data_IF_775308616902
#
_entry.id   IF_775308616902
#
_cell.length_a   1.000
_cell.length_b   1.000
_cell.length_c   1.000
_cell.angle_alpha   90.00
_cell.angle_beta   90.00
_cell.angle_gamma   90.00
#
_symmetry.space_group_name_H-M   'P 1'
#
loop_
_entity.id
_entity.type
_entity.pdbx_description
1 polymer ?
#
# COMPACT_ATOMS: atom_id res chain seq x y z
N UNK A 1 55.87 3.59 -24.11
CA UNK A 1 55.39 4.22 -25.15
C UNK A 1 56.27 3.49 -27.01
N UNK A 2 55.22 2.01 -27.02
CA UNK A 2 55.49 2.01 -28.45
C UNK A 2 54.05 1.26 -28.64
N UNK A 3 53.24 1.93 -29.51
CA UNK A 3 52.26 0.79 -30.17
C UNK A 3 52.80 0.02 -30.73
N UNK A 4 52.24 -1.06 -31.20
CA UNK A 4 52.01 -2.22 -32.46
C UNK A 4 51.16 -1.45 -33.42
N UNK A 5 51.12 -2.43 -34.33
CA UNK A 5 50.00 -2.27 -35.36
C UNK A 5 50.65 -2.65 -36.78
N UNK A 6 49.03 -2.50 -37.44
CA UNK A 6 48.68 -3.38 -38.97
C UNK A 6 47.62 -4.71 -38.80
N UNK A 7 46.78 -4.67 -39.57
CA UNK A 7 46.48 -4.03 -40.66
C UNK A 7 45.29 -4.30 -41.11
N UNK A 8 44.51 -3.27 -41.85
CA UNK A 8 43.33 -3.37 -43.03
C UNK A 8 42.86 -4.58 -43.61
N UNK A 9 41.97 -5.03 -43.78
CA UNK A 9 41.61 -5.33 -45.07
C UNK A 9 40.05 -4.77 -45.51
N UNK A 10 40.50 -4.37 -46.84
CA UNK A 10 39.59 -3.39 -47.79
C UNK A 10 38.72 -4.24 -48.46
N UNK A 11 37.91 -3.69 -48.74
CA UNK A 11 36.55 -4.11 -50.08
C UNK A 11 35.53 -4.64 -50.30
N UNK A 12 34.56 -3.97 -50.55
CA UNK A 12 33.51 -4.82 -51.50
C UNK A 12 32.03 -3.58 -51.66
N UNK A 13 32.19 -2.62 -52.25
CA UNK A 13 31.16 -1.46 -52.43
C UNK A 13 30.42 -2.57 -53.51
N UNK A 14 29.15 -2.74 -53.03
CA UNK A 14 28.06 -3.02 -54.38
C UNK A 14 26.59 -1.94 -54.07
N UNK A 15 26.31 -1.02 -55.34
CA UNK A 15 25.25 0.01 -55.48
C UNK A 15 23.81 -1.41 -55.51
N UNK A 16 22.92 -1.28 -55.13
CA UNK A 16 21.75 -1.69 -55.84
C UNK A 16 20.42 -0.71 -55.87
N UNK A 17 20.30 -0.01 -56.18
CA UNK A 17 19.11 0.94 -56.56
C UNK A 17 17.68 0.83 -56.07
N UNK A 18 17.68 2.00 -55.43
CA UNK A 18 16.26 1.89 -54.71
C UNK A 18 14.99 1.81 -55.87
N UNK A 19 14.07 1.32 -56.29
CA UNK A 19 12.74 1.25 -56.99
C UNK A 19 11.80 1.19 -55.71
N UNK A 20 10.93 2.45 -55.36
CA UNK A 20 9.94 2.53 -54.50
C UNK A 20 8.55 2.13 -54.95
N UNK A 21 8.56 0.97 -54.36
CA UNK A 21 7.13 0.28 -54.02
C UNK A 21 6.21 1.20 -52.80
N UNK A 22 5.15 2.03 -53.00
CA UNK A 22 4.20 2.36 -52.03
C UNK A 22 3.37 1.39 -52.12
N UNK A 23 3.61 0.54 -50.99
CA UNK A 23 2.54 0.08 -50.16
C UNK A 23 1.91 0.52 -48.91
N UNK A 24 1.07 1.12 -49.26
CA UNK A 24 -0.02 1.84 -48.29
C UNK A 24 -0.71 1.02 -47.03
N UNK A 25 -0.12 0.52 -46.08
CA UNK A 25 -0.20 -0.52 -44.67
C UNK A 25 -1.47 0.88 -44.03
N UNK A 26 -2.77 0.86 -44.42
CA UNK A 26 -3.44 1.68 -43.60
C UNK A 26 -3.27 0.44 -42.28
N UNK A 27 -3.06 0.71 -41.35
CA UNK A 27 -3.32 -0.13 -40.26
C UNK A 27 -3.82 0.75 -39.06
N UNK A 28 -5.35 0.47 -39.60
CA UNK A 28 -6.14 0.39 -38.40
C UNK A 28 -5.78 1.12 -37.02
N UNK A 29 -5.77 2.39 -36.25
CA UNK A 29 -5.57 2.73 -34.94
C UNK A 29 -6.65 2.09 -34.50
N UNK A 30 -7.02 0.77 -33.60
CA UNK A 30 -8.13 0.38 -33.15
C UNK A 30 -8.30 1.23 -31.96
N UNK A 31 -8.38 2.35 -31.38
CA UNK A 31 -8.52 2.95 -30.36
C UNK A 31 -9.87 1.94 -29.63
N UNK A 32 -9.33 0.78 -29.01
CA UNK A 32 -9.99 0.51 -27.83
C UNK A 32 -10.17 1.48 -26.44
N UNK A 33 -10.92 2.31 -26.95
CA UNK A 33 -11.48 2.61 -25.86
C UNK A 33 -12.31 1.64 -25.08
N UNK A 34 -11.99 1.32 -24.29
CA UNK A 34 -12.51 0.34 -23.17
C UNK A 34 -12.94 0.68 -22.23
N UNK A 35 -14.46 1.59 -22.32
CA UNK A 35 -14.84 2.35 -21.52
C UNK A 35 -14.44 1.83 -20.29
N UNK A 36 -13.71 2.34 -19.37
CA UNK A 36 -13.63 2.05 -17.98
C UNK A 36 -15.24 2.76 -17.76
N UNK A 37 -16.32 2.04 -17.47
CA UNK A 37 -17.10 1.96 -16.40
C UNK A 37 -16.83 2.53 -15.51
N UNK A 38 -15.95 3.79 -15.11
CA UNK A 38 -15.95 4.02 -13.88
C UNK A 38 -17.82 3.95 -13.09
N UNK A 39 -17.59 2.80 -12.11
CA UNK A 39 -18.67 2.71 -11.28
C UNK A 39 -18.72 3.78 -10.60
N UNK A 40 -20.42 3.91 -10.33
CA UNK A 40 -20.53 5.19 -9.77
C UNK A 40 -20.01 5.72 -8.25
N UNK A 41 -19.26 4.00 -8.00
CA UNK A 41 -18.26 4.71 -6.35
C UNK A 41 -16.74 5.26 -7.07
N UNK A 42 -16.04 4.88 -8.37
CA UNK A 42 -14.98 5.24 -8.57
C UNK A 42 -15.29 6.87 -8.46
N UNK A 43 -16.42 7.57 -8.90
CA UNK A 43 -16.14 9.30 -8.78
C UNK A 43 -17.15 9.40 -7.87
N UNK A 44 -17.38 8.74 -6.14
CA UNK A 44 -17.79 9.09 -5.34
C UNK A 44 -16.18 9.63 -4.29
N UNK A 45 -15.33 8.28 -4.94
CA UNK A 45 -13.83 8.33 -4.24
C UNK A 45 -13.11 9.90 -4.70
N UNK A 46 -13.30 9.83 -6.23
CA UNK A 46 -12.49 10.98 -6.74
C UNK A 46 -12.38 12.00 -6.22
N UNK A 47 -13.87 12.17 -5.34
CA UNK A 47 -14.20 13.43 -4.71
C UNK A 47 -14.52 13.50 -3.26
N UNK A 48 -14.08 13.01 -2.73
CA UNK A 48 -14.03 12.94 -0.83
C UNK A 48 -13.04 13.27 -0.66
N UNK A 49 -12.98 14.51 0.20
CA UNK A 49 -11.90 15.08 0.59
C UNK A 49 -11.12 14.64 1.75
N UNK A 50 -11.48 13.21 2.10
CA UNK A 50 -11.14 12.84 3.30
C UNK A 50 -9.74 11.93 2.42
N UNK A 51 -10.17 11.75 1.60
CA UNK A 51 -9.11 11.05 0.22
C UNK A 51 -7.78 11.90 -0.17
N UNK A 52 -8.22 12.89 -0.37
CA UNK A 52 -7.51 13.98 -0.83
C UNK A 52 -6.33 14.00 -0.18
N UNK A 53 -4.83 14.34 -0.58
CA UNK A 53 -3.44 14.91 -0.29
C UNK A 53 -3.59 16.25 0.75
N UNK A 54 -3.08 16.09 1.85
CA UNK A 54 -2.81 17.51 2.47
C UNK A 54 -1.95 17.86 1.46
N UNK A 55 -1.90 19.46 1.70
CA UNK A 55 -1.09 20.37 1.40
C UNK A 55 -0.64 21.52 2.33
N UNK A 56 0.38 22.51 2.02
CA UNK A 56 0.72 23.27 3.13
C UNK A 56 1.82 23.16 3.91
N UNK A 57 2.70 23.85 4.74
CA UNK A 57 3.76 23.97 5.51
C UNK A 57 3.63 22.68 6.61
N UNK A 58 4.69 22.26 6.85
CA UNK A 58 5.00 20.98 7.91
C UNK A 58 3.90 19.55 7.26
N UNK A 59 3.97 19.15 6.03
CA UNK A 59 3.12 18.15 5.34
C UNK A 59 1.59 18.29 5.16
N UNK A 60 1.15 19.90 5.14
CA UNK A 60 -0.04 20.35 5.25
C UNK A 60 -1.06 19.71 6.14
N UNK A 61 -2.05 20.56 5.76
CA UNK A 61 -3.31 20.38 7.04
C UNK A 61 -4.68 19.85 6.43
N UNK A 62 -5.72 19.17 6.99
CA UNK A 62 -6.56 18.65 6.42
C UNK A 62 -7.38 19.75 6.18
N UNK A 63 -8.44 19.45 5.15
CA UNK A 63 -9.45 20.08 4.80
C UNK A 63 -10.83 20.24 5.41
N UNK A 64 -10.58 20.77 6.54
CA UNK A 64 -11.76 20.26 7.89
C UNK A 64 -13.31 21.07 7.06
N UNK A 65 -13.06 22.09 6.68
CA UNK A 65 -14.17 22.59 6.28
C UNK A 65 -15.29 22.04 4.61
N UNK A 66 -14.41 21.13 4.27
CA UNK A 66 -15.07 20.38 2.93
C UNK A 66 -15.28 19.04 3.59
N UNK A 67 -15.16 18.06 5.05
CA UNK A 67 -15.63 17.19 6.07
C UNK A 67 -16.58 17.55 5.97
N UNK A 68 -17.56 16.12 5.96
CA UNK A 68 -19.06 16.01 6.20
C UNK A 68 -19.15 14.15 6.95
N UNK A 69 -20.23 13.75 7.46
CA UNK A 69 -20.60 12.92 7.92
C UNK A 69 -20.57 11.88 7.04
N UNK A 70 -21.29 11.90 5.65
CA UNK A 70 -21.91 11.10 4.97
C UNK A 70 -20.14 10.80 4.11
N UNK A 71 -18.85 11.32 4.13
CA UNK A 71 -17.47 10.92 3.75
C UNK A 71 -16.55 10.05 4.28
N UNK A 72 -17.15 9.72 5.91
CA UNK A 72 -16.42 8.74 6.81
C UNK A 72 -16.10 7.61 6.15
N UNK A 73 -17.55 6.89 6.08
CA UNK A 73 -17.68 5.34 5.49
C UNK A 73 -16.82 5.02 4.29
N UNK A 74 -17.18 6.16 3.22
CA UNK A 74 -16.65 5.41 1.94
C UNK A 74 -15.17 5.54 2.18
N UNK A 75 -14.86 6.75 2.67
CA UNK A 75 -13.36 7.14 2.90
C UNK A 75 -12.35 6.06 3.51
N UNK A 76 -13.01 5.50 5.03
CA UNK A 76 -12.69 4.27 5.38
C UNK A 76 -12.65 3.19 4.96
N UNK A 77 -13.67 2.83 4.41
CA UNK A 77 -13.49 1.31 3.60
C UNK A 77 -12.29 1.47 2.16
N UNK A 78 -12.67 2.55 1.83
CA UNK A 78 -11.35 2.53 0.57
C UNK A 78 -10.15 2.56 1.16
N UNK A 79 -9.86 3.09 2.32
CA UNK A 79 -8.78 3.47 3.02
C UNK A 79 -7.87 1.81 3.71
N UNK A 80 -9.12 1.48 4.08
CA UNK A 80 -8.50 -0.31 4.53
C UNK A 80 -8.33 -0.82 3.94
N UNK A 81 -9.29 -0.83 2.44
CA UNK A 81 -8.64 -1.59 1.49
C UNK A 81 -7.22 -1.84 0.80
N UNK A 82 -7.15 -0.37 0.53
CA UNK A 82 -5.63 0.27 0.28
C UNK A 82 -4.76 -0.54 0.85
N UNK A 83 -5.10 -0.40 2.34
CA UNK A 83 -4.15 -1.01 3.48
C UNK A 83 -3.65 -2.03 3.48
N UNK A 84 -4.82 -3.28 3.62
CA UNK A 84 -4.67 -4.70 2.58
C UNK A 84 -4.21 -4.97 1.47
N UNK A 85 -4.24 -4.23 0.55
CA UNK A 85 -2.98 -4.49 -0.46
C UNK A 85 -2.29 -4.25 -0.81
N UNK A 86 -1.46 -3.07 0.09
CA UNK A 86 -0.11 -2.72 0.84
C UNK A 86 0.41 -3.79 1.75
N UNK A 87 -0.47 -4.34 2.64
CA UNK A 87 0.35 -5.28 3.24
C UNK A 87 0.54 -6.44 2.87
N UNK A 88 -0.31 -6.80 1.86
CA UNK A 88 -0.53 -7.99 1.30
C UNK A 88 0.57 -7.95 0.26
N UNK A 89 1.15 -7.02 -0.39
CA UNK A 89 2.51 -6.49 -0.69
C UNK A 89 3.76 -7.07 -0.24
N UNK A 90 3.81 -7.01 0.93
CA UNK A 90 4.70 -6.85 1.45
C UNK A 90 4.98 -8.42 2.34
N UNK A 91 3.54 -9.07 3.02
CA UNK A 91 3.53 -10.27 3.01
C UNK A 91 3.59 -11.40 2.32
N UNK A 92 3.64 -11.08 0.59
CA UNK A 92 4.04 -11.79 -0.27
C UNK A 92 5.11 -11.41 -1.50
N UNK A 93 6.14 -10.77 -0.31
CA UNK A 93 7.50 -10.41 -1.15
C UNK A 93 8.79 -11.70 -1.35
N UNK A 94 8.57 -11.71 -2.84
CA UNK A 94 9.40 -13.06 -2.64
C UNK A 94 10.73 -13.02 -2.29
N UNK A 95 11.35 -12.04 -1.82
CA UNK A 95 12.74 -11.77 -0.91
C UNK A 95 12.65 -12.15 0.15
N UNK A 96 14.22 -12.39 0.46
CA UNK A 96 14.22 -13.14 1.60
C UNK A 96 13.97 -11.82 3.03
N UNK A 97 13.13 -12.51 4.30
CA UNK A 97 12.35 -11.35 5.12
C UNK A 97 13.91 -10.14 5.40
N UNK A 98 13.84 -9.04 5.58
CA UNK A 98 14.26 -8.15 6.11
C UNK A 98 13.91 -6.87 6.74
N UNK A 99 14.25 -6.06 7.66
CA UNK A 99 13.93 -4.89 7.94
C UNK A 99 13.50 -4.05 7.02
N UNK A 100 14.37 -3.78 6.14
CA UNK A 100 13.79 -2.63 5.44
C UNK A 100 12.25 -3.11 3.81
N UNK A 101 12.23 -4.47 3.90
CA UNK A 101 11.33 -4.93 2.77
C UNK A 101 9.95 -5.77 3.86
N UNK A 102 10.27 -5.57 5.04
CA UNK A 102 9.01 -6.40 6.17
C UNK A 102 8.63 -4.78 7.22
N UNK A 103 9.30 -4.76 8.26
CA UNK A 103 9.53 -3.61 9.32
C UNK A 103 9.10 -2.12 8.69
N UNK A 104 10.26 -1.99 8.14
CA UNK A 104 10.03 -0.32 7.44
C UNK A 104 9.04 -0.03 6.15
N UNK A 105 8.93 -0.96 5.99
CA UNK A 105 7.66 -1.46 4.38
C UNK A 105 6.36 -1.01 5.10
N UNK A 106 6.12 -2.10 6.20
CA UNK A 106 4.72 -1.79 7.08
C UNK A 106 4.65 -0.55 7.43
N UNK A 107 5.63 0.13 8.70
CA UNK A 107 5.73 1.60 8.68
C UNK A 107 5.11 2.70 7.52
N UNK A 108 5.78 2.18 6.74
CA UNK A 108 5.34 3.30 4.94
C UNK A 108 4.34 2.88 4.54
N UNK A 109 2.83 1.96 5.43
CA UNK A 109 2.23 1.85 4.66
C UNK A 109 0.82 2.38 5.25
N UNK A 110 -0.16 2.55 4.52
CA UNK A 110 -1.43 2.93 5.54
C UNK A 110 -1.32 4.50 5.88
N UNK A 111 -0.87 5.43 5.26
CA UNK A 111 -0.66 6.63 5.32
C UNK A 111 -1.88 7.09 5.04
N UNK A 112 -2.72 6.35 3.79
CA UNK A 112 -4.01 7.37 3.69
C UNK A 112 -5.14 6.76 4.70
N UNK A 113 -4.96 5.81 5.24
CA UNK A 113 -5.80 5.06 6.36
C UNK A 113 -5.76 6.09 7.43
N UNK A 114 -4.24 5.83 7.88
CA UNK A 114 -3.62 6.94 8.99
C UNK A 114 -4.64 8.52 9.05
N UNK A 115 -4.03 9.14 7.91
CA UNK A 115 -5.21 10.71 7.32
C UNK A 115 -6.47 10.38 7.88
N UNK A 116 -7.16 9.11 7.12
CA UNK A 116 -8.76 9.30 7.60
C UNK A 116 -8.80 9.28 8.88
N UNK A 117 -8.35 7.96 9.28
CA UNK A 117 -8.56 7.53 10.92
C UNK A 117 -7.97 9.22 11.63
N UNK A 118 -7.25 9.49 11.29
CA UNK A 118 -7.04 11.35 12.55
C UNK A 118 -7.86 11.67 12.88
N UNK A 119 -8.92 12.27 11.22
CA UNK A 119 -9.82 13.26 11.18
C UNK A 119 -11.02 12.51 11.91
N UNK A 120 -11.21 10.84 11.78
CA UNK A 120 -12.12 10.12 12.41
C UNK A 120 -12.15 10.55 13.31
N UNK A 121 -11.46 9.87 14.09
CA UNK A 121 -10.56 10.52 15.67
C UNK A 121 -11.14 11.99 16.33
N UNK A 122 -10.70 12.52 15.56
CA UNK A 122 -11.29 14.30 16.00
C UNK A 122 -12.61 14.18 15.93
N UNK A 123 -12.95 14.00 15.15
CA UNK A 123 -14.80 14.26 14.69
C UNK A 123 -15.36 13.04 15.45
N UNK A 124 -15.28 12.23 15.97
CA UNK A 124 -15.42 11.47 17.32
C UNK A 124 -15.38 11.61 18.64
N UNK A 125 -14.27 12.63 18.60
CA UNK A 125 -13.95 13.64 20.18
C UNK A 125 -14.79 14.98 20.27
N UNK A 126 -15.02 15.58 19.20
CA UNK A 126 -15.27 17.13 18.94
C UNK A 126 -16.73 17.66 18.73
N UNK A 127 -17.22 16.49 17.29
CA UNK A 127 -18.37 16.62 16.80
C UNK A 127 -19.24 15.37 16.72
N UNK A 128 -19.39 14.94 17.50
CA UNK A 128 -19.93 13.55 17.61
C UNK A 128 -21.59 13.38 18.10
N UNK A 129 -22.10 13.64 17.36
CA UNK A 129 -23.86 13.63 16.92
C UNK A 129 -24.45 12.82 16.48
N UNK A 130 -25.63 12.70 16.69
CA UNK A 130 -26.65 11.28 16.30
C UNK A 130 -25.99 10.70 14.99
N UNK A 131 -25.85 11.59 13.74
CA UNK A 131 -25.76 11.28 12.57
C UNK A 131 -23.97 10.55 12.65
N UNK A 132 -22.97 11.35 13.18
CA UNK A 132 -21.70 10.27 13.50
C UNK A 132 -21.90 9.13 14.39
N UNK A 133 -22.69 9.13 15.36
CA UNK A 133 -22.57 8.11 15.98
C UNK A 133 -23.29 6.27 15.49
N UNK A 134 -23.85 7.08 14.42
CA UNK A 134 -24.26 6.04 13.12
C UNK A 134 -23.20 5.46 12.69
N UNK A 135 -22.52 6.62 12.16
CA UNK A 135 -21.69 5.70 11.23
C UNK A 135 -20.76 5.02 12.13
N UNK A 136 -20.10 5.51 13.59
CA UNK A 136 -19.43 4.62 14.10
C UNK A 136 -19.80 3.27 14.60
N UNK A 137 -20.70 3.31 15.52
CA UNK A 137 -21.82 2.17 15.20
C UNK A 137 -21.31 1.08 13.75
N UNK A 138 -21.71 1.81 13.10
CA UNK A 138 -21.51 0.46 11.54
C UNK A 138 -19.91 0.16 11.35
N UNK A 139 -19.05 1.36 11.56
CA UNK A 139 -17.05 1.29 11.42
C UNK A 139 -16.71 0.78 12.47
N UNK A 140 -16.86 0.84 13.70
CA UNK A 140 -15.93 0.18 14.78
C UNK A 140 -15.68 -1.19 14.72
N UNK A 141 -16.76 -1.89 14.10
CA UNK A 141 -17.09 -3.18 14.16
C UNK A 141 -15.93 -3.95 13.02
N UNK A 142 -16.22 -3.09 12.06
CA UNK A 142 -15.48 -3.10 10.45
C UNK A 142 -13.94 -2.74 10.46
N UNK A 143 -13.62 -1.83 11.63
CA UNK A 143 -12.26 -1.88 11.99
C UNK A 143 -11.88 -2.61 12.76
N UNK A 144 -12.31 -2.79 13.98
CA UNK A 144 -11.68 -4.37 14.74
C UNK A 144 -11.50 -5.59 13.48
N UNK A 145 -12.85 -6.01 12.71
CA UNK A 145 -12.14 -6.76 11.89
C UNK A 145 -11.23 -6.89 10.71
N UNK A 146 -11.07 -5.42 10.45
CA UNK A 146 -10.00 -4.97 9.64
C UNK A 146 -8.28 -5.37 10.12
N UNK A 147 -8.40 -4.87 11.18
CA UNK A 147 -7.25 -4.94 12.64
C UNK A 147 -6.48 -6.31 12.79
N UNK A 148 -7.53 -7.01 12.68
CA UNK A 148 -7.40 -8.89 12.84
C UNK A 148 -7.42 -9.54 11.80
N UNK A 149 -7.42 -8.63 10.54
CA UNK A 149 -6.71 -9.16 9.08
C UNK A 149 -5.28 -8.97 9.03
N UNK A 150 -5.00 -7.97 9.38
CA UNK A 150 -3.72 -7.74 9.67
C UNK A 150 -2.82 -8.41 10.21
N UNK A 151 -3.04 -8.46 11.43
CA UNK A 151 -2.74 -9.00 12.82
C UNK A 151 -2.57 -10.61 12.95
N UNK A 152 -3.73 -11.48 12.42
CA UNK A 152 -4.00 -12.72 11.81
C UNK A 152 -3.27 -13.34 10.68
N UNK A 153 -2.86 -12.43 9.69
CA UNK A 153 -2.02 -12.83 8.58
C UNK A 153 -0.75 -13.54 8.90
N UNK A 154 -0.84 -14.47 8.50
CA UNK A 154 0.29 -15.92 9.20
C UNK A 154 1.70 -15.23 7.99
N UNK A 155 1.49 -15.44 6.72
CA UNK A 155 2.58 -14.97 5.67
C UNK A 155 3.31 -13.62 6.43
N UNK A 156 2.96 -12.89 6.67
CA UNK A 156 2.98 -11.62 7.23
C UNK A 156 3.75 -11.45 8.59
N UNK A 157 3.45 -12.26 9.13
CA UNK A 157 3.80 -12.84 10.75
C UNK A 157 5.26 -13.14 10.71
N UNK A 158 5.51 -14.10 9.85
CA UNK A 158 6.41 -15.17 9.34
C UNK A 158 7.15 -14.34 9.07
N UNK A 159 7.39 -13.08 8.54
CA UNK A 159 8.30 -12.13 7.80
C UNK A 159 8.80 -11.30 8.89
N UNK A 160 7.88 -10.81 9.71
CA UNK A 160 8.12 -10.23 11.16
C UNK A 160 8.89 -11.07 12.25
N UNK A 161 8.60 -12.04 11.96
CA UNK A 161 9.54 -13.53 13.07
C UNK A 161 10.45 -13.67 12.33
N UNK A 162 10.76 -13.91 11.14
CA UNK A 162 12.14 -13.97 10.54
C UNK A 162 12.94 -12.56 11.09
N UNK A 163 12.55 -11.70 10.76
CA UNK A 163 13.29 -10.44 11.20
C UNK A 163 13.98 -10.21 12.73
N UNK A 164 12.58 -10.76 13.65
CA UNK A 164 12.71 -10.31 14.85
C UNK A 164 13.78 -11.79 15.60
N UNK A 165 14.24 -12.65 14.88
CA UNK A 165 15.03 -14.05 14.97
C UNK A 165 16.25 -13.82 14.42
N UNK A 166 16.96 -12.82 13.91
CA UNK A 166 17.63 -12.90 12.48
C UNK A 166 18.76 -12.74 13.50
N UNK A 167 19.47 -13.14 13.05
CA UNK A 167 21.14 -13.21 13.48
C UNK A 167 21.76 -11.20 13.40
N UNK A 168 21.45 -10.92 11.97
CA UNK A 168 21.47 -9.90 11.28
C UNK A 168 20.53 -8.85 12.34
N UNK A 169 19.64 -8.80 13.18
CA UNK A 169 19.30 -7.68 14.05
C UNK A 169 20.55 -7.27 14.73
N UNK A 170 21.64 -7.74 15.39
CA UNK A 170 22.61 -7.17 16.04
C UNK A 170 23.18 -5.95 14.85
N UNK A 171 23.14 -6.17 13.38
CA UNK A 171 23.33 -5.01 12.62
C UNK A 171 22.64 -3.75 12.53
N UNK A 172 21.32 -4.13 13.19
CA UNK A 172 20.49 -2.42 12.79
C UNK A 172 20.81 -1.84 13.74
N UNK A 173 20.47 -0.42 13.70
CA UNK A 173 20.66 0.64 14.79
C UNK A 173 19.96 0.11 16.00
N UNK A 174 19.82 0.85 17.00
CA UNK A 174 19.15 0.80 18.23
C UNK A 174 17.71 1.07 18.26
N UNK A 175 17.28 1.75 17.36
CA UNK A 175 15.58 2.38 16.98
C UNK A 175 15.45 1.09 15.89
N UNK A 176 15.87 0.49 14.87
CA UNK A 176 15.72 -0.38 14.56
C UNK A 176 14.83 -1.82 15.05
N UNK A 177 15.82 -2.29 15.94
CA UNK A 177 16.09 -3.54 17.06
C UNK A 177 14.93 -3.32 17.65
N UNK A 178 14.79 -1.92 18.71
CA UNK A 178 13.56 -1.26 19.41
C UNK A 178 11.87 -1.69 18.09
N UNK A 179 12.09 -1.09 17.30
CA UNK A 179 10.92 -1.46 16.28
C UNK A 179 10.58 -2.82 15.94
N UNK A 180 12.06 -3.60 15.37
CA UNK A 180 11.29 -5.08 15.29
C UNK A 180 10.72 -5.86 16.29
N UNK A 181 11.05 -5.63 17.92
CA UNK A 181 10.59 -6.22 18.68
C UNK A 181 9.31 -5.54 19.20
N UNK A 182 9.25 -4.01 19.13
CA UNK A 182 7.24 -3.81 19.09
C UNK A 182 6.38 -4.76 18.56
N UNK A 183 6.70 -4.34 16.96
CA UNK A 183 5.67 -5.45 16.14
C UNK A 183 5.57 -6.85 16.14
N UNK A 184 7.03 -7.68 16.63
CA UNK A 184 6.88 -9.03 16.93
C UNK A 184 6.10 -9.12 18.05
N UNK A 185 6.14 -8.63 19.15
CA UNK A 185 5.30 -8.33 20.38
C UNK A 185 4.13 -8.04 20.42
N UNK A 186 4.05 -7.04 19.46
CA UNK A 186 2.27 -6.29 19.61
C UNK A 186 1.57 -7.72 18.75
N UNK A 187 2.25 -8.39 17.61
CA UNK A 187 1.57 -9.33 16.90
C UNK A 187 1.31 -10.43 17.94
N UNK A 188 2.46 -11.05 18.51
CA UNK A 188 2.44 -11.92 19.57
C UNK A 188 1.11 -11.59 20.74
N UNK A 189 0.79 -10.51 21.51
CA UNK A 189 -0.13 -10.15 22.11
C UNK A 189 -1.40 -10.28 21.56
N UNK A 190 -1.46 -9.66 20.21
CA UNK A 190 -2.66 -10.20 19.54
C UNK A 190 -2.86 -11.44 18.78
N UNK A 191 -2.39 -11.77 19.03
CA UNK A 191 -2.68 -13.82 19.08
C UNK A 191 -2.51 -14.20 17.63
N UNK A 192 -1.22 -14.14 17.11
CA UNK A 192 -0.60 -13.81 15.76
C UNK A 192 0.02 -15.51 15.89
N UNK A 193 0.48 -16.12 17.25
CA UNK A 193 0.86 -16.98 17.02
C UNK A 193 -0.02 -18.43 17.81
N UNK A 194 -1.41 -17.51 17.82
CA UNK A 194 -2.45 -18.52 18.45
C UNK A 194 -3.04 -19.79 17.00
N UNK A 195 -3.30 -21.19 17.11
CA UNK A 195 -3.56 -21.94 16.64
C UNK A 195 -5.20 -21.39 15.65
N UNK A 196 -5.56 -22.19 14.48
CA UNK A 196 -6.35 -21.65 13.75
C UNK A 196 -7.79 -21.36 14.77
N UNK A 197 -8.17 -22.43 15.22
CA UNK A 197 -9.32 -22.25 16.53
C UNK A 197 -9.35 -20.98 17.48
N UNK A 198 -8.57 -20.80 18.19
CA UNK A 198 -7.93 -19.71 19.55
C UNK A 198 -7.93 -18.22 18.38
N UNK A 199 -7.58 -18.22 17.08
CA UNK A 199 -7.52 -17.03 16.57
C UNK A 199 -8.79 -16.77 15.93
N UNK A 200 -9.82 -17.53 15.60
CA UNK A 200 -10.94 -17.32 14.89
C UNK A 200 -12.43 -17.22 16.48
N UNK A 201 -12.13 -17.76 17.81
CA UNK A 201 -12.25 -17.37 18.85
C UNK A 201 -12.08 -15.77 19.39
N UNK A 202 -10.91 -15.55 19.15
CA UNK A 202 -9.96 -14.18 19.19
C UNK A 202 -11.25 -13.16 18.87
N UNK A 203 -11.25 -12.95 17.20
CA UNK A 203 -11.75 -12.29 16.70
C UNK A 203 -13.41 -12.15 16.73
N UNK A 204 -14.00 -13.07 17.51
CA UNK A 204 -15.30 -12.93 18.01
C UNK A 204 -15.75 -12.50 19.12
N UNK A 205 -14.59 -12.24 20.21
CA UNK A 205 -14.24 -11.38 21.53
C UNK A 205 -13.92 -9.57 20.70
N UNK A 206 -13.44 -9.56 19.78
CA UNK A 206 -12.62 -8.42 19.47
C UNK A 206 -14.27 -7.35 18.45
#
# INVERSE_FOLDING_TARGET
MKRTFYPLLTYGMLFLSITSSTGVYAQQNNMNQTNITANAGDVAQSDNPLLAGWSGPYGGVPKLNEVRVEHFKPALEYAMDRNLNEIETIASNPEPPGFANTIEAMERSGKLLERVQTIYGIWSSTMNDDAFQKVEQEMEPKLAGFADQITQNSKLFARIEAVYNSKDKNKLTPEQQRLSWLYYTNFVRAGARLNTIDKARLSQIN
#
